data_IF_583806387125
#
_entry.id   IF_583806387125
#
_cell.length_a   1.000
_cell.length_b   1.000
_cell.length_c   1.000
_cell.angle_alpha   90.00
_cell.angle_beta   90.00
_cell.angle_gamma   90.00
#
_symmetry.space_group_name_H-M   'P 1'
#
loop_
_entity.id
_entity.type
_entity.pdbx_description
1 polymer ?
#
# COMPACT_ATOMS: atom_id res chain seq x y z
N UNK A 1 10.45 26.79 -7.88
CA UNK A 1 9.93 26.75 -8.81
C UNK A 1 9.24 25.80 -9.08
N UNK A 2 7.95 25.26 -9.79
CA UNK A 2 7.06 23.92 -9.85
C UNK A 2 7.80 23.70 -10.25
N UNK A 3 7.99 22.02 -10.85
CA UNK A 3 8.75 21.34 -11.80
C UNK A 3 8.11 21.06 -13.03
N UNK A 4 8.81 21.73 -14.39
CA UNK A 4 7.61 21.39 -15.04
C UNK A 4 7.29 20.39 -15.72
N UNK A 5 8.63 19.43 -16.09
CA UNK A 5 8.49 17.72 -16.32
C UNK A 5 7.33 16.83 -15.50
N UNK A 6 7.25 17.39 -14.14
CA UNK A 6 6.44 16.54 -13.16
C UNK A 6 4.91 16.66 -13.28
N UNK A 7 4.71 18.07 -13.22
CA UNK A 7 3.49 18.89 -13.53
C UNK A 7 2.73 18.35 -14.78
N UNK A 8 3.49 18.05 -15.77
CA UNK A 8 3.25 17.52 -17.15
C UNK A 8 2.87 16.32 -17.33
N UNK A 9 3.76 15.28 -16.28
CA UNK A 9 3.26 13.93 -16.36
C UNK A 9 2.45 13.35 -15.06
N UNK A 10 1.93 14.71 -13.97
CA UNK A 10 0.40 14.78 -13.62
C UNK A 10 -0.42 14.68 -14.34
N UNK A 11 -0.45 15.97 -14.90
CA UNK A 11 -1.54 16.20 -16.32
C UNK A 11 -1.74 15.67 -17.08
N UNK A 12 -0.96 14.50 -17.42
CA UNK A 12 -1.27 13.63 -18.22
C UNK A 12 -1.91 12.13 -17.66
N UNK A 13 -1.72 11.68 -16.23
CA UNK A 13 -1.88 10.84 -15.76
C UNK A 13 -3.37 10.21 -16.06
N UNK A 14 -4.47 11.30 -16.35
CA UNK A 14 -5.91 11.05 -16.68
C UNK A 14 -5.59 10.01 -18.23
N UNK A 15 -5.30 10.83 -19.12
CA UNK A 15 -4.60 10.43 -20.04
C UNK A 15 -3.84 8.91 -20.62
N UNK A 16 -3.00 8.99 -19.43
CA UNK A 16 -1.93 7.70 -19.33
C UNK A 16 -3.07 6.11 -18.83
N UNK A 17 -3.51 7.01 -17.85
CA UNK A 17 -4.41 5.77 -17.30
C UNK A 17 -5.71 5.47 -18.49
N UNK A 18 -6.40 6.03 -18.71
CA UNK A 18 -7.30 5.80 -19.94
C UNK A 18 -6.94 5.03 -21.06
N UNK A 19 -5.42 5.17 -21.70
CA UNK A 19 -4.90 4.61 -22.58
C UNK A 19 -4.58 3.11 -22.03
N UNK A 20 -3.95 3.02 -20.54
CA UNK A 20 -4.08 1.97 -20.23
C UNK A 20 -5.06 0.58 -19.83
N UNK A 21 -6.36 1.76 -19.41
CA UNK A 21 -7.36 0.44 -18.93
C UNK A 21 -7.96 0.04 -21.00
N UNK A 22 -7.86 1.16 -21.64
CA UNK A 22 -8.51 0.50 -23.05
C UNK A 22 -6.86 -0.73 -23.70
N UNK A 23 -6.27 -0.79 -22.94
CA UNK A 23 -5.64 -2.08 -23.44
C UNK A 23 -5.94 -3.55 -23.16
N UNK A 24 -5.81 -4.54 -23.89
CA UNK A 24 -7.17 -5.58 -24.33
C UNK A 24 -6.29 -6.59 -22.94
N UNK A 25 -4.76 -6.37 -22.78
CA UNK A 25 -4.31 -7.30 -22.06
C UNK A 25 -4.35 -6.79 -20.59
N UNK A 26 -4.82 -5.95 -20.00
CA UNK A 26 -5.06 -5.23 -18.45
C UNK A 26 -6.70 -4.97 -18.70
N UNK A 27 -7.62 -4.69 -19.68
CA UNK A 27 -8.74 -5.01 -19.44
C UNK A 27 -9.28 -6.35 -19.65
N UNK A 28 -8.80 -7.24 -19.68
CA UNK A 28 -8.78 -8.75 -19.21
C UNK A 28 -8.45 -9.42 -18.42
N UNK A 29 -7.68 -9.10 -17.82
CA UNK A 29 -6.80 -9.04 -16.49
C UNK A 29 -7.78 -8.74 -15.58
N UNK A 30 -8.28 -7.12 -15.55
CA UNK A 30 -9.14 -6.82 -14.68
C UNK A 30 -10.53 -7.66 -14.50
N UNK A 31 -10.92 -8.00 -15.86
CA UNK A 31 -12.08 -8.90 -16.04
C UNK A 31 -11.83 -10.26 -15.77
N UNK A 32 -10.82 -10.61 -15.13
CA UNK A 32 -10.50 -12.29 -14.43
C UNK A 32 -10.61 -11.83 -13.43
N UNK A 33 -10.30 -10.89 -12.73
CA UNK A 33 -10.35 -10.08 -11.35
C UNK A 33 -11.66 -10.10 -10.72
N UNK A 34 -12.45 -9.50 -11.49
CA UNK A 34 -13.84 -9.29 -11.24
C UNK A 34 -14.56 -10.41 -11.16
N UNK A 35 -14.45 -11.52 -12.21
CA UNK A 35 -14.87 -12.81 -12.11
C UNK A 35 -14.72 -13.31 -10.88
N UNK A 36 -13.42 -13.35 -10.55
CA UNK A 36 -12.77 -14.51 -9.51
C UNK A 36 -13.30 -13.89 -8.17
N UNK A 37 -13.78 -12.47 -8.51
CA UNK A 37 -14.55 -11.63 -7.35
C UNK A 37 -15.97 -12.31 -6.90
N UNK A 38 -16.73 -12.48 -7.74
CA UNK A 38 -18.32 -12.92 -8.46
C UNK A 38 -18.31 -14.36 -8.12
N UNK A 39 -16.83 -15.03 -8.21
CA UNK A 39 -17.10 -16.39 -7.96
C UNK A 39 -17.32 -16.80 -6.50
N UNK A 40 -16.05 -15.88 -5.80
CA UNK A 40 -15.97 -15.86 -3.97
C UNK A 40 -17.19 -15.06 -3.57
N UNK A 41 -17.38 -14.06 -4.31
CA UNK A 41 -18.95 -13.53 -3.42
C UNK A 41 -20.39 -14.21 -3.04
N UNK A 42 -20.20 -15.56 -4.54
CA UNK A 42 -21.07 -16.97 -4.66
C UNK A 42 -20.85 -18.03 -3.68
N UNK A 43 -20.19 -17.93 -2.99
CA UNK A 43 -19.65 -18.55 -1.65
C UNK A 43 -20.86 -18.50 -0.52
N UNK A 44 -20.47 -16.87 -0.50
CA UNK A 44 -21.20 -16.50 0.73
C UNK A 44 -22.33 -16.65 1.11
N UNK A 45 -23.60 -16.81 2.20
CA UNK A 45 -22.69 -17.03 3.76
C UNK A 45 -21.71 -18.58 3.79
N UNK A 46 -20.44 -18.23 3.96
CA UNK A 46 -19.37 -19.34 4.74
C UNK A 46 -19.93 -20.32 6.10
N UNK A 47 -19.90 -21.37 6.09
CA UNK A 47 -20.04 -21.69 7.87
C UNK A 47 -19.10 -21.95 7.96
N UNK A 48 -19.37 -22.59 9.53
CA UNK A 48 -17.83 -22.21 10.55
C UNK A 48 -16.51 -22.43 10.04
N UNK A 49 -17.13 -24.34 9.40
CA UNK A 49 -15.57 -24.63 8.42
C UNK A 49 -14.89 -23.65 7.61
N UNK A 50 -15.74 -23.46 6.97
CA UNK A 50 -15.24 -22.19 5.51
C UNK A 50 -15.07 -21.17 5.94
N UNK A 51 -15.50 -20.88 7.08
CA UNK A 51 -14.70 -19.54 7.48
C UNK A 51 -13.62 -19.20 7.80
N UNK A 52 -13.55 -20.61 8.90
CA UNK A 52 -12.03 -20.53 9.88
C UNK A 52 -10.95 -20.91 8.47
N UNK A 53 -11.35 -21.71 7.52
CA UNK A 53 -10.29 -21.95 6.19
C UNK A 53 -10.05 -20.46 5.33
N UNK A 54 -10.89 -20.14 5.74
CA UNK A 54 -10.45 -18.19 4.50
C UNK A 54 -9.51 -17.61 5.82
N UNK A 55 -10.01 -17.92 7.27
CA UNK A 55 -9.16 -17.27 8.14
C UNK A 55 -7.77 -17.29 8.21
N UNK A 56 -7.60 -18.82 8.27
CA UNK A 56 -6.06 -19.45 8.10
C UNK A 56 -5.44 -18.86 7.08
N UNK A 57 -6.52 -18.84 5.54
CA UNK A 57 -5.79 -18.42 4.01
C UNK A 57 -4.91 -16.85 4.61
N UNK A 58 -6.22 -16.02 4.80
CA UNK A 58 -5.97 -14.73 5.67
C UNK A 58 -4.72 -14.13 6.05
N UNK A 59 -4.52 -15.33 6.98
CA UNK A 59 -3.53 -14.86 8.11
C UNK A 59 -2.19 -15.58 7.30
N UNK A 60 -1.88 -16.84 6.25
CA UNK A 60 -0.45 -16.94 5.77
C UNK A 60 -0.55 -16.24 4.72
N UNK A 61 -1.61 -14.87 3.82
CA UNK A 61 -1.16 -14.67 3.16
C UNK A 61 -1.01 -13.12 3.88
N UNK A 62 -1.16 -12.56 4.92
CA UNK A 62 -0.52 -11.44 5.70
C UNK A 62 0.72 -11.48 5.94
N UNK A 63 0.96 -13.05 6.20
CA UNK A 63 2.64 -12.67 6.74
C UNK A 63 3.17 -13.00 5.33
N UNK A 64 3.36 -13.67 4.12
CA UNK A 64 3.45 -13.33 2.96
C UNK A 64 3.46 -12.19 2.15
N UNK A 65 2.22 -11.60 2.52
CA UNK A 65 2.30 -9.49 1.95
C UNK A 65 3.04 -8.98 2.74
N UNK A 66 3.61 -8.86 4.29
CA UNK A 66 4.08 -8.08 4.92
C UNK A 66 5.63 -8.67 5.08
N UNK A 67 6.33 -10.13 4.82
CA UNK A 67 7.73 -10.61 4.30
C UNK A 67 8.04 -10.17 2.80
N UNK A 68 7.38 -10.22 2.23
CA UNK A 68 7.57 -9.73 0.63
C UNK A 68 7.93 -8.33 0.25
N UNK A 69 6.94 -7.44 1.13
CA UNK A 69 6.85 -6.15 1.05
C UNK A 69 7.88 -5.73 1.29
N UNK A 70 8.19 -6.05 3.19
CA UNK A 70 9.42 -5.33 3.35
C UNK A 70 11.08 -5.99 3.09
N UNK A 71 10.53 -7.36 2.44
CA UNK A 71 11.74 -7.98 1.54
C UNK A 71 12.52 -6.61 0.40
N UNK A 72 11.18 -6.76 -0.49
CA UNK A 72 11.60 -5.25 -1.36
C UNK A 72 12.23 -3.90 -0.74
N UNK A 73 11.54 -3.92 0.24
CA UNK A 73 12.66 -2.50 0.95
C UNK A 73 13.84 -2.78 1.39
N UNK A 74 14.40 -3.92 1.55
CA UNK A 74 15.88 -4.52 1.75
C UNK A 74 15.59 -5.09 3.64
N UNK A 75 14.42 -5.56 4.05
CA UNK A 75 14.52 -6.41 5.11
C UNK A 75 15.18 -7.78 4.70
N UNK A 76 15.35 -8.07 5.80
CA UNK A 76 16.79 -9.56 6.23
C UNK A 76 15.91 -10.27 6.84
N UNK A 77 14.64 -9.99 7.67
CA UNK A 77 13.95 -11.07 7.92
C UNK A 77 13.49 -12.01 7.44
N UNK A 78 13.55 -13.37 7.90
CA UNK A 78 12.73 -14.55 7.15
C UNK A 78 11.53 -14.38 6.91
N UNK A 79 10.98 -15.40 6.17
CA UNK A 79 8.77 -15.55 6.55
C UNK A 79 8.95 -16.36 7.83
N UNK A 80 9.56 -16.72 8.26
CA UNK A 80 9.24 -17.80 9.57
C UNK A 80 9.49 -16.48 10.72
N UNK A 81 10.89 -15.46 10.58
CA UNK A 81 10.54 -14.18 11.67
C UNK A 81 9.67 -13.18 11.60
N UNK A 82 8.90 -13.12 10.09
CA UNK A 82 8.13 -12.13 10.12
C UNK A 82 6.56 -13.01 10.58
N UNK A 83 6.65 -14.19 10.50
CA UNK A 83 5.13 -14.74 10.89
C UNK A 83 5.52 -14.28 12.90
N UNK A 84 6.36 -14.84 13.59
CA UNK A 84 6.56 -14.75 14.63
C UNK A 84 6.70 -13.30 15.14
N UNK A 85 7.34 -12.18 14.52
CA UNK A 85 6.90 -10.63 14.97
C UNK A 85 5.45 -10.64 14.92
N UNK A 86 4.68 -11.35 13.59
CA UNK A 86 3.59 -10.58 14.02
C UNK A 86 2.62 -11.18 14.52
N UNK A 87 2.63 -12.87 15.48
CA UNK A 87 1.91 -13.35 16.58
C UNK A 87 2.64 -12.68 17.82
N UNK A 88 3.30 -11.59 17.61
CA UNK A 88 3.92 -11.14 19.38
C UNK A 88 4.43 -11.97 20.03
N UNK A 89 4.79 -12.86 19.56
CA UNK A 89 5.65 -14.16 20.21
C UNK A 89 6.68 -14.17 20.71
N UNK A 90 7.51 -13.60 19.71
CA UNK A 90 8.88 -13.11 19.56
C UNK A 90 9.47 -12.20 18.69
N UNK A 91 10.79 -11.75 19.53
CA UNK A 91 11.53 -10.79 18.48
C UNK A 91 12.63 -11.03 18.34
N UNK A 92 12.85 -11.63 17.09
CA UNK A 92 14.88 -12.14 16.62
C UNK A 92 15.28 -11.67 17.25
N UNK A 93 16.24 -12.07 18.35
CA UNK A 93 17.53 -11.70 18.99
C UNK A 93 18.68 -10.55 18.07
N UNK A 94 18.75 -11.28 16.85
CA UNK A 94 19.63 -11.03 16.06
C UNK A 94 19.54 -10.35 14.94
N UNK A 95 18.11 -9.82 14.99
CA UNK A 95 17.19 -8.78 13.60
C UNK A 95 17.70 -7.33 13.99
N UNK A 96 17.72 -6.39 13.05
CA UNK A 96 18.03 -4.94 13.69
C UNK A 96 16.03 -4.80 14.36
N UNK A 97 15.86 -3.96 14.57
CA UNK A 97 14.61 -3.39 15.75
C UNK A 97 13.94 -2.79 13.90
N UNK A 98 14.41 -2.57 13.37
CA UNK A 98 13.73 -1.44 11.78
C UNK A 98 12.90 -2.45 11.39
N UNK A 99 13.54 -3.06 11.30
CA UNK A 99 13.05 -4.36 10.55
C UNK A 99 11.57 -5.25 11.23
N UNK A 100 11.66 -4.91 12.65
CA UNK A 100 10.74 -5.54 13.44
C UNK A 100 9.34 -4.61 13.17
N UNK A 101 10.24 -3.75 13.79
CA UNK A 101 8.89 -2.61 13.23
C UNK A 101 8.32 -2.00 12.46
N UNK A 102 9.22 -2.56 11.13
CA UNK A 102 8.38 -2.23 9.78
C UNK A 102 7.40 -3.29 9.51
N UNK A 103 7.85 -4.46 10.07
CA UNK A 103 6.47 -6.05 9.38
C UNK A 103 5.40 -5.46 10.44
N UNK A 104 5.80 -5.13 11.93
CA UNK A 104 4.30 -4.44 12.56
C UNK A 104 3.87 -3.59 11.32
N UNK A 105 4.30 -2.43 11.19
CA UNK A 105 3.57 -1.08 10.15
C UNK A 105 3.71 -1.95 8.90
N UNK A 106 3.44 -2.50 8.65
CA UNK A 106 3.41 -2.81 7.12
C UNK A 106 1.49 -3.70 7.66
N UNK A 107 1.47 -5.24 8.40
CA UNK A 107 0.63 -5.49 8.91
C UNK A 107 -0.90 -4.60 10.15
N UNK A 108 0.16 -3.32 10.68
CA UNK A 108 -1.39 -2.41 11.23
C UNK A 108 -1.82 -1.88 10.19
N UNK A 109 -0.86 -1.60 9.07
CA UNK A 109 -1.39 -0.44 7.60
C UNK A 109 -2.61 -1.50 7.08
N UNK A 110 -2.36 -2.46 6.76
CA UNK A 110 -3.17 -3.61 6.18
C UNK A 110 -4.59 -3.90 6.45
N UNK A 111 -4.58 -3.93 7.95
CA UNK A 111 -5.66 -3.94 8.93
C UNK A 111 -6.30 -2.41 8.90
N UNK A 112 -5.65 -1.17 8.70
CA UNK A 112 -6.33 0.30 8.51
C UNK A 112 -6.83 -0.10 6.87
N UNK A 113 -6.48 -0.73 6.26
CA UNK A 113 -6.58 -0.56 4.51
C UNK A 113 -8.40 -1.28 4.74
N UNK A 114 -8.29 -2.30 5.49
CA UNK A 114 -9.56 -3.29 5.61
C UNK A 114 -11.05 -2.55 6.69
N UNK A 115 -10.16 -2.53 7.51
CA UNK A 115 -11.26 -0.82 8.35
C UNK A 115 -11.40 0.37 7.28
N UNK A 116 -10.93 0.60 6.50
CA UNK A 116 -11.14 1.70 5.69
C UNK A 116 -12.48 1.46 4.44
N UNK A 117 -11.88 0.27 3.87
CA UNK A 117 -12.83 -0.08 3.00
C UNK A 117 -14.06 -0.65 3.28
N UNK A 118 -14.09 -1.57 4.32
CA UNK A 118 -15.40 -1.70 4.64
C UNK A 118 -16.98 -0.40 5.22
N UNK A 119 -15.61 0.45 5.72
CA UNK A 119 -16.87 2.12 5.87
C UNK A 119 -16.83 2.70 4.58
N UNK A 120 -16.42 1.91 3.11
CA UNK A 120 -16.84 2.97 2.08
C UNK A 120 -16.97 3.89 1.76
N UNK A 121 -15.87 4.97 2.61
CA UNK A 121 -15.76 6.50 2.60
C UNK A 121 -14.28 6.22 0.89
N UNK A 122 -15.01 7.41 0.47
CA UNK A 122 -13.86 7.73 -0.59
C UNK A 122 -12.55 7.72 -0.14
N UNK A 123 -11.33 7.42 -1.07
CA UNK A 123 -10.11 7.32 -0.75
C UNK A 123 -10.02 9.06 -0.91
N UNK A 124 -9.18 9.62 -0.16
CA UNK A 124 -8.70 10.81 0.21
C UNK A 124 -7.38 11.02 0.64
N UNK A 125 -6.82 12.46 0.85
CA UNK A 125 -5.32 12.59 1.08
C UNK A 125 -5.14 11.94 2.89
N UNK A 126 -6.45 12.37 3.36
CA UNK A 126 -6.16 12.00 5.02
C UNK A 126 -5.76 10.36 4.91
N UNK A 127 -6.95 9.88 4.53
CA UNK A 127 -6.37 8.06 4.35
C UNK A 127 -5.23 7.76 4.39
N UNK A 128 -4.46 8.25 2.99
CA UNK A 128 -3.12 8.16 2.52
C UNK A 128 -1.84 8.63 3.51
N UNK A 129 -2.90 9.35 3.80
CA UNK A 129 -1.43 10.01 4.69
C UNK A 129 -1.50 9.13 6.18
N UNK A 130 -2.73 8.71 7.27
CA UNK A 130 -3.04 8.00 8.20
C UNK A 130 -1.80 6.79 7.42
N UNK A 131 -2.43 5.88 6.56
CA UNK A 131 -1.24 4.64 6.09
C UNK A 131 0.00 4.83 6.06
N UNK A 132 0.19 6.12 5.73
CA UNK A 132 1.98 5.82 5.60
C UNK A 132 2.13 6.23 7.11
N UNK A 133 1.54 7.07 8.11
CA UNK A 133 1.92 7.23 9.27
C UNK A 133 2.05 5.75 10.23
N UNK A 134 0.92 5.26 9.61
CA UNK A 134 1.25 3.59 10.19
C UNK A 134 2.16 3.03 10.07
N UNK A 135 2.76 2.57 8.72
CA UNK A 135 3.26 2.06 7.94
C UNK A 135 4.65 1.98 8.01
N UNK A 136 4.80 3.79 8.26
CA UNK A 136 6.24 4.26 8.59
C UNK A 136 6.82 3.98 10.11
N UNK A 137 6.66 3.56 10.27
CA UNK A 137 6.89 3.43 12.64
C UNK A 137 8.11 3.23 12.89
N UNK A 138 8.82 2.85 12.18
CA UNK A 138 10.22 3.00 12.84
C UNK A 138 11.32 4.11 11.98
N UNK A 139 10.51 5.33 11.57
CA UNK A 139 11.70 6.29 10.15
C UNK A 139 11.91 7.36 11.62
N UNK A 140 12.74 6.85 12.32
CA UNK A 140 13.62 8.00 13.78
C UNK A 140 12.70 8.53 14.46
N UNK A 141 13.14 8.24 15.82
CA UNK A 141 13.48 8.65 16.79
C UNK A 141 14.50 10.06 16.19
N UNK A 142 14.02 11.08 16.52
CA UNK A 142 14.30 12.59 16.28
C UNK A 142 14.33 13.60 15.13
N UNK A 143 13.58 13.50 13.81
CA UNK A 143 12.54 13.85 13.31
C UNK A 143 10.69 13.58 12.98
N UNK A 144 10.33 14.66 13.71
CA UNK A 144 8.77 14.13 13.67
C UNK A 144 8.13 14.58 12.13
N UNK A 145 8.24 13.88 11.37
CA UNK A 145 7.47 13.92 10.30
C UNK A 145 6.36 13.07 9.75
N UNK A 146 5.66 12.42 10.50
CA UNK A 146 5.16 11.40 10.86
C UNK A 146 3.17 12.15 10.39
N UNK A 147 2.78 11.13 9.27
CA UNK A 147 1.48 11.71 8.84
C UNK A 147 1.96 13.46 8.16
N UNK A 148 2.98 13.69 7.88
CA UNK A 148 3.57 14.39 6.83
C UNK A 148 4.01 14.37 5.77
N UNK A 149 3.47 15.16 4.33
CA UNK A 149 4.99 14.55 3.21
C UNK A 149 6.20 15.30 3.73
N UNK A 150 6.97 14.41 3.41
CA UNK A 150 8.59 14.39 3.43
C UNK A 150 8.85 15.68 3.90
N UNK A 151 9.79 16.17 4.71
CA UNK A 151 11.15 17.44 4.73
C UNK A 151 11.79 17.56 3.54
N UNK A 152 12.64 16.39 3.00
CA UNK A 152 13.56 16.08 1.85
C UNK A 152 13.36 15.29 1.18
N UNK A 153 14.53 15.45 -0.19
CA UNK A 153 14.05 14.82 -1.04
C UNK A 153 15.02 13.28 -1.12
N UNK A 154 14.11 12.51 -1.77
CA UNK A 154 14.65 10.97 -1.65
C UNK A 154 15.29 10.74 -2.96
N UNK A 155 16.46 9.58 -3.44
CA UNK A 155 16.54 9.19 -4.50
C UNK A 155 15.94 7.61 -4.31
N UNK A 156 15.04 7.75 -5.60
CA UNK A 156 14.71 6.24 -5.92
C UNK A 156 15.32 5.95 -6.60
N UNK A 157 16.25 4.64 -5.59
CA UNK A 157 16.67 3.72 -6.68
C UNK A 157 15.98 2.79 -7.05
N UNK A 158 16.33 2.53 -8.56
CA UNK A 158 15.42 1.29 -9.27
C UNK A 158 16.70 0.67 -9.85
N UNK A 159 17.07 -1.01 -9.63
CA UNK A 159 17.73 -1.69 -10.56
C UNK A 159 18.20 -1.40 -12.16
N UNK A 160 17.39 -0.73 -12.81
CA UNK A 160 18.04 0.09 -14.06
C UNK A 160 17.73 1.38 -14.13
N UNK A 161 17.62 2.18 -13.13
CA UNK A 161 17.96 3.34 -13.13
C UNK A 161 17.69 4.59 -11.56
N UNK A 162 18.13 5.52 -11.18
CA UNK A 162 18.13 5.92 -9.64
C UNK A 162 17.40 7.55 -10.27
N UNK A 163 16.74 7.34 -9.93
CA UNK A 163 15.31 8.54 -10.29
C UNK A 163 15.12 9.50 -8.68
N UNK A 164 16.13 10.52 -9.08
CA UNK A 164 15.54 11.62 -7.84
C UNK A 164 13.94 12.14 -7.71
N UNK A 165 13.71 12.18 -6.28
CA UNK A 165 12.59 12.49 -5.81
C UNK A 165 13.15 14.19 -4.99
N UNK A 166 11.87 14.76 -4.66
CA UNK A 166 12.44 16.09 -4.04
C UNK A 166 12.08 16.38 -2.74
N UNK A 167 12.60 17.45 -1.71
CA UNK A 167 12.15 18.21 -0.62
C UNK A 167 10.80 18.62 -0.52
N UNK A 168 10.54 18.73 0.37
CA UNK A 168 9.20 18.53 1.19
C UNK A 168 8.44 19.35 0.73
N UNK A 169 8.53 20.85 0.48
CA UNK A 169 7.86 22.49 0.61
C UNK A 169 6.78 22.67 0.18
N UNK A 170 6.37 21.64 -1.00
CA UNK A 170 5.32 22.23 -2.24
C UNK A 170 4.40 20.20 -2.36
N UNK A 171 4.79 19.23 -1.17
CA UNK A 171 4.25 18.25 -1.43
C UNK A 171 2.56 17.89 -1.66
N UNK A 172 1.76 19.60 -0.59
CA UNK A 172 0.36 19.39 -0.34
C UNK A 172 -0.19 19.75 -1.70
N UNK A 173 0.04 20.71 -2.61
CA UNK A 173 -0.41 20.82 -4.22
C UNK A 173 0.13 19.30 -4.84
N UNK A 174 0.64 18.40 -4.79
CA UNK A 174 0.71 17.38 -5.68
C UNK A 174 -0.06 15.97 -5.24
N UNK A 175 -0.16 16.22 -3.56
CA UNK A 175 -1.01 14.93 -3.01
C UNK A 175 -2.48 15.28 -3.27
N UNK A 176 -2.94 16.56 -4.06
CA UNK A 176 -4.29 16.80 -4.53
C UNK A 176 -3.78 16.37 -5.85
N UNK A 177 -4.20 14.59 -6.14
CA UNK A 177 -4.39 13.78 -7.13
C UNK A 177 -5.72 14.82 -7.34
N UNK A 178 -5.40 15.35 -8.51
CA UNK A 178 -7.15 16.19 -9.18
C UNK A 178 -8.82 15.12 -8.70
N UNK A 179 -9.55 15.41 -8.48
CA UNK A 179 -10.78 15.06 -7.96
C UNK A 179 -11.34 13.91 -9.03
N UNK A 180 -11.40 14.15 -10.41
CA UNK A 180 -11.48 13.07 -11.47
C UNK A 180 -10.67 11.88 -11.14
N UNK A 181 -9.47 12.30 -10.67
CA UNK A 181 -8.36 10.67 -10.29
C UNK A 181 -8.73 10.10 -9.33
N UNK A 182 -9.05 10.77 -8.19
CA UNK A 182 -9.63 10.52 -7.15
C UNK A 182 -11.26 9.30 -7.24
N UNK A 183 -12.08 10.41 -7.43
CA UNK A 183 -13.45 9.67 -7.76
C UNK A 183 -13.00 8.47 -8.87
N UNK A 184 -11.96 8.15 -10.07
CA UNK A 184 -12.23 7.04 -10.82
C UNK A 184 -11.35 6.16 -10.09
N UNK A 185 -10.43 5.96 -8.83
CA UNK A 185 -9.93 5.43 -7.81
C UNK A 185 -11.00 4.38 -6.80
N UNK A 186 -12.14 5.81 -6.76
CA UNK A 186 -12.96 5.39 -6.14
C UNK A 186 -13.96 4.92 -6.30
N UNK A 187 -14.97 4.60 -7.71
CA UNK A 187 -15.14 3.96 -8.71
C UNK A 187 -14.99 2.32 -8.50
N UNK A 188 -13.59 2.05 -8.24
CA UNK A 188 -12.94 0.51 -7.83
C UNK A 188 -13.61 0.26 -6.65
N UNK A 189 -13.89 1.34 -5.71
CA UNK A 189 -14.52 0.77 -3.89
C UNK A 189 -15.36 0.77 -4.05
N UNK A 190 -16.61 1.15 -4.59
CA UNK A 190 -17.94 0.99 -4.99
C UNK A 190 -18.56 -0.45 -5.55
N UNK A 191 -17.64 -0.98 -6.44
CA UNK A 191 -18.02 -2.67 -7.00
C UNK A 191 -17.31 -3.64 -5.95
#
# INVERSE_FOLDING_TARGET
MLNPSLTQRINALPDTLSRLMSDPAVSESMARADESKRRLTRLLPLDGVEQSAIDEYRRDWLARYVYNSNAIEGSTLSLKDTELVMEGEFVPTDSPARYIFAARGVADGMAYVEWFVDRRHPLDIDVIRKLHEITAVFRQVGVSCWGWCRFVGLVVDSITTNHATRPSSRRRSMMLMPNSVLIRLSRYQTM
#
